data_IF_238738859115
#
_entry.id   IF_238738859115
#
_cell.length_a   1.000
_cell.length_b   1.000
_cell.length_c   1.000
_cell.angle_alpha   90.00
_cell.angle_beta   90.00
_cell.angle_gamma   90.00
#
_symmetry.space_group_name_H-M   'P 1'
#
loop_
_entity.id
_entity.type
_entity.pdbx_description
1 polymer ?
#
# COMPACT_ATOMS: atom_id res chain seq x y z
N UNK A 1 55.87 -14.29 11.48
CA UNK A 1 56.35 -14.62 9.78
C UNK A 1 56.46 -15.98 9.60
N UNK A 2 55.28 -16.48 8.65
CA UNK A 2 55.19 -17.86 7.97
C UNK A 2 56.38 -18.29 7.36
N UNK A 3 57.24 -19.48 7.70
CA UNK A 3 58.40 -19.88 6.51
C UNK A 3 57.84 -20.29 5.45
N UNK A 4 58.15 -19.98 4.37
CA UNK A 4 57.61 -20.25 2.64
C UNK A 4 57.85 -21.32 2.87
N UNK A 5 57.14 -22.59 2.78
CA UNK A 5 56.93 -23.98 2.22
C UNK A 5 58.59 -24.20 1.26
N UNK A 6 59.36 -24.99 1.37
CA UNK A 6 60.43 -25.10 0.04
C UNK A 6 59.64 -25.31 -1.34
N UNK A 7 59.80 -24.79 -2.59
CA UNK A 7 59.78 -24.81 -3.84
C UNK A 7 59.78 -26.49 -3.57
N UNK A 8 58.74 -27.22 -4.09
CA UNK A 8 58.23 -29.12 -4.19
C UNK A 8 59.65 -29.33 -5.53
N UNK A 9 60.38 -30.01 -5.50
CA UNK A 9 61.84 -30.48 -6.00
C UNK A 9 60.56 -30.93 -7.65
N UNK A 10 61.49 -31.81 -8.32
CA UNK A 10 60.69 -32.71 -9.51
C UNK A 10 60.15 -33.32 -8.65
N UNK A 11 59.25 -33.95 -9.12
CA UNK A 11 58.69 -35.81 -8.87
C UNK A 11 59.25 -36.44 -9.29
N UNK A 12 59.56 -37.61 -8.27
CA UNK A 12 60.20 -38.64 -8.92
C UNK A 12 59.81 -39.56 -9.97
N UNK A 13 59.08 -39.39 -10.40
CA UNK A 13 58.44 -40.17 -11.69
C UNK A 13 59.20 -39.51 -12.88
N UNK A 14 59.87 -38.66 -12.90
CA UNK A 14 60.52 -37.58 -14.04
C UNK A 14 61.68 -38.42 -14.36
N UNK A 15 62.46 -38.44 -15.30
CA UNK A 15 63.68 -38.80 -15.49
C UNK A 15 64.52 -37.31 -15.56
N UNK A 16 65.98 -37.07 -15.03
CA UNK A 16 66.99 -36.49 -14.78
C UNK A 16 67.27 -35.93 -15.71
N UNK A 17 67.14 -34.60 -16.30
CA UNK A 17 67.48 -33.71 -17.26
C UNK A 17 68.66 -34.49 -18.23
N UNK A 18 69.23 -34.37 -19.11
CA UNK A 18 70.21 -35.25 -19.91
C UNK A 18 71.59 -34.28 -18.99
N UNK A 19 71.62 -32.93 -19.31
CA UNK A 19 72.67 -32.26 -18.38
C UNK A 19 73.08 -33.07 -16.85
N UNK A 20 72.18 -33.77 -16.41
CA UNK A 20 72.00 -33.63 -15.18
C UNK A 20 72.42 -35.39 -15.35
N UNK A 21 72.27 -36.41 -16.03
CA UNK A 21 72.10 -37.64 -16.36
C UNK A 21 73.69 -37.76 -15.96
N UNK A 22 74.44 -37.33 -16.51
CA UNK A 22 76.48 -37.73 -17.11
C UNK A 22 77.19 -36.36 -16.44
N UNK A 23 76.41 -35.11 -15.60
CA UNK A 23 77.22 -35.10 -14.59
C UNK A 23 77.81 -35.42 -13.02
N UNK A 24 78.75 -36.03 -12.79
CA UNK A 24 79.31 -36.15 -11.57
C UNK A 24 79.15 -34.78 -11.06
N UNK A 25 79.32 -34.47 -10.01
CA UNK A 25 79.74 -33.59 -9.11
C UNK A 25 81.08 -33.91 -7.97
N UNK A 26 82.06 -32.95 -8.01
CA UNK A 26 83.55 -33.04 -7.80
C UNK A 26 83.23 -32.03 -7.00
N UNK A 27 83.38 -32.83 -5.95
CA UNK A 27 83.83 -31.97 -4.51
C UNK A 27 85.17 -31.19 -4.54
N UNK A 28 85.65 -30.43 -4.32
CA UNK A 28 86.95 -29.62 -4.40
C UNK A 28 87.62 -30.41 -2.82
N UNK A 29 88.86 -30.85 -2.95
CA UNK A 29 89.54 -31.17 -2.31
C UNK A 29 90.06 -30.32 -0.99
N UNK A 30 89.79 -30.59 0.47
CA UNK A 30 90.01 -29.96 1.14
C UNK A 30 90.88 -30.18 2.39
N UNK A 31 91.83 -29.45 3.02
CA UNK A 31 93.24 -29.97 3.56
C UNK A 31 92.29 -30.06 4.99
N UNK A 32 93.25 -31.81 5.40
CA UNK A 32 92.10 -32.30 6.91
C UNK A 32 92.17 -31.57 7.87
N UNK A 33 92.75 -30.13 8.08
CA UNK A 33 92.87 -29.97 9.06
C UNK A 33 91.73 -29.08 9.38
N UNK A 34 91.23 -28.27 8.34
CA UNK A 34 90.11 -27.20 8.29
C UNK A 34 88.58 -28.39 8.52
N UNK A 35 89.13 -29.31 7.98
CA UNK A 35 87.87 -30.16 8.04
C UNK A 35 87.76 -30.08 8.81
N UNK A 36 88.84 -31.24 9.89
CA UNK A 36 88.61 -31.24 11.14
C UNK A 36 87.62 -30.61 12.82
N UNK A 37 88.59 -29.36 12.06
CA UNK A 37 87.85 -27.84 12.56
C UNK A 37 86.70 -27.66 12.67
N UNK A 38 86.20 -27.89 11.22
CA UNK A 38 85.00 -27.39 10.58
C UNK A 38 83.79 -28.38 11.61
N UNK A 39 83.71 -29.72 11.55
CA UNK A 39 83.38 -30.54 12.04
C UNK A 39 83.04 -30.02 13.66
N UNK A 40 84.19 -30.07 14.31
CA UNK A 40 84.65 -30.27 15.57
C UNK A 40 83.53 -28.52 16.26
N UNK A 41 83.81 -27.62 15.19
CA UNK A 41 82.60 -26.44 15.41
C UNK A 41 81.37 -26.55 14.93
N UNK A 42 80.75 -27.24 14.18
CA UNK A 42 79.40 -27.82 13.77
C UNK A 42 79.10 -28.10 15.23
N UNK A 43 79.53 -29.29 15.80
CA UNK A 43 79.28 -30.13 16.35
C UNK A 43 79.02 -29.39 18.16
N UNK A 44 80.08 -28.61 18.37
CA UNK A 44 79.96 -27.93 19.48
C UNK A 44 78.18 -26.69 19.58
N UNK A 45 78.17 -26.16 18.03
CA UNK A 45 77.64 -25.13 17.96
C UNK A 45 76.13 -25.81 18.10
N UNK A 46 76.08 -27.03 17.33
CA UNK A 46 74.87 -27.98 16.97
C UNK A 46 74.46 -28.54 18.27
N UNK A 47 75.30 -28.76 19.61
CA UNK A 47 74.96 -29.11 21.40
C UNK A 47 74.63 -27.93 21.25
N UNK A 48 75.41 -26.70 21.65
CA UNK A 48 74.36 -25.67 22.08
C UNK A 48 73.17 -24.96 21.73
N UNK A 49 72.76 -25.42 20.58
CA UNK A 49 71.60 -24.86 19.67
C UNK A 49 70.71 -26.00 20.38
N UNK A 50 71.01 -27.62 20.78
CA UNK A 50 69.70 -28.51 21.18
C UNK A 50 69.85 -27.95 22.41
N UNK A 51 70.81 -27.81 23.22
CA UNK A 51 70.16 -27.27 24.64
C UNK A 51 69.40 -26.44 24.40
N UNK A 52 69.74 -25.38 23.58
CA UNK A 52 69.11 -23.65 24.08
C UNK A 52 67.51 -24.22 23.75
N UNK A 53 67.30 -25.03 22.06
CA UNK A 53 66.01 -25.32 22.20
C UNK A 53 65.11 -26.47 23.33
N UNK A 54 66.18 -27.26 23.79
CA UNK A 54 65.65 -27.98 24.96
C UNK A 54 64.98 -27.33 26.43
N UNK A 55 65.43 -25.96 26.58
CA UNK A 55 65.14 -25.22 27.74
C UNK A 55 63.64 -24.48 26.92
N UNK A 56 63.93 -23.79 25.79
CA UNK A 56 62.68 -23.06 25.11
C UNK A 56 61.25 -24.20 25.36
N UNK A 57 61.63 -25.43 25.30
CA UNK A 57 60.46 -26.32 25.33
C UNK A 57 60.10 -26.88 26.61
N UNK A 58 61.05 -27.17 27.48
CA UNK A 58 60.58 -27.22 29.18
C UNK A 58 59.87 -26.04 29.08
N UNK A 59 59.88 -25.02 29.24
CA UNK A 59 59.46 -23.78 29.74
C UNK A 59 58.25 -23.18 28.66
N UNK A 60 57.87 -23.73 27.35
CA UNK A 60 56.55 -23.94 26.68
C UNK A 60 55.70 -24.15 27.81
N UNK A 61 55.94 -26.20 27.39
CA UNK A 61 55.78 -27.24 28.68
C UNK A 61 54.98 -26.96 29.88
N UNK A 62 56.09 -26.30 30.57
CA UNK A 62 55.67 -25.29 32.14
C UNK A 62 54.72 -24.51 32.11
N UNK A 63 54.44 -23.85 31.33
CA UNK A 63 53.54 -23.07 31.12
C UNK A 63 51.76 -23.71 30.71
N UNK A 64 51.80 -24.47 29.51
CA UNK A 64 50.73 -25.35 29.32
C UNK A 64 50.35 -25.76 30.66
N UNK A 65 51.41 -26.59 31.25
CA UNK A 65 50.89 -27.21 32.63
C UNK A 65 50.63 -26.18 33.46
N UNK A 66 50.93 -25.18 33.70
CA UNK A 66 50.63 -23.74 34.55
C UNK A 66 49.21 -23.48 34.11
N UNK A 67 48.76 -23.75 32.87
CA UNK A 67 47.44 -23.67 32.46
C UNK A 67 47.09 -22.06 31.85
N UNK A 68 48.62 -21.29 31.62
CA UNK A 68 48.87 -20.27 30.85
C UNK A 68 48.79 -21.04 29.74
N UNK A 69 48.47 -22.57 29.22
CA UNK A 69 48.24 -23.00 27.34
C UNK A 69 47.15 -21.63 26.95
N UNK A 70 47.72 -21.84 25.40
CA UNK A 70 46.03 -21.12 24.54
C UNK A 70 45.19 -22.16 24.82
N UNK A 71 45.26 -23.63 24.87
CA UNK A 71 44.55 -24.56 25.20
C UNK A 71 43.51 -24.00 26.65
N UNK A 72 43.72 -23.69 27.80
CA UNK A 72 43.17 -23.52 29.01
C UNK A 72 42.36 -21.86 28.57
N UNK A 73 42.75 -21.03 28.08
CA UNK A 73 42.22 -19.98 28.09
C UNK A 73 41.19 -19.81 26.98
N UNK A 74 41.42 -20.70 25.48
CA UNK A 74 40.37 -20.90 24.93
C UNK A 74 39.44 -21.59 25.59
N UNK A 75 39.42 -22.83 26.58
CA UNK A 75 38.43 -23.09 27.57
C UNK A 75 37.49 -22.39 27.85
N UNK A 76 38.31 -21.09 28.82
CA UNK A 76 37.73 -20.12 29.41
C UNK A 76 36.55 -19.27 28.39
N UNK A 77 37.05 -18.87 27.31
CA UNK A 77 36.32 -18.17 26.25
C UNK A 77 34.91 -18.59 25.87
N UNK A 78 35.26 -19.93 25.84
CA UNK A 78 33.98 -21.02 25.37
C UNK A 78 33.11 -20.51 26.41
N UNK A 79 33.57 -20.81 27.63
CA UNK A 79 32.79 -21.10 28.47
C UNK A 79 32.17 -19.68 28.69
N UNK A 80 32.65 -18.66 28.92
CA UNK A 80 31.86 -17.01 28.53
C UNK A 80 31.25 -16.74 27.77
N UNK A 81 31.67 -17.33 26.27
CA UNK A 81 30.94 -17.27 25.12
C UNK A 81 29.38 -17.61 25.58
N UNK A 82 29.37 -19.19 26.23
CA UNK A 82 28.38 -20.06 26.25
C UNK A 82 27.33 -18.89 27.26
N UNK A 83 27.99 -18.43 28.01
CA UNK A 83 27.09 -17.79 29.36
C UNK A 83 26.39 -16.51 28.29
N UNK A 84 27.29 -15.81 27.95
CA UNK A 84 27.06 -14.42 26.72
C UNK A 84 25.88 -15.11 25.69
N UNK A 85 25.88 -16.12 25.20
CA UNK A 85 24.45 -16.41 24.54
C UNK A 85 23.25 -17.33 24.96
N UNK A 86 23.26 -17.56 26.36
CA UNK A 86 22.56 -17.60 27.00
C UNK A 86 21.42 -16.39 28.06
N UNK A 87 22.51 -15.74 28.54
CA UNK A 87 22.16 -14.15 28.80
C UNK A 87 21.34 -13.54 27.42
N UNK A 88 21.64 -13.55 26.38
CA UNK A 88 21.13 -13.04 24.93
C UNK A 88 19.53 -13.56 24.86
N UNK A 89 19.95 -14.82 24.75
CA UNK A 89 18.28 -15.69 24.49
C UNK A 89 17.50 -15.20 25.68
N UNK A 90 17.79 -15.24 26.70
CA UNK A 90 16.53 -14.86 28.02
C UNK A 90 16.09 -13.50 27.42
N UNK A 91 17.26 -12.59 27.54
CA UNK A 91 16.54 -11.06 26.71
C UNK A 91 15.73 -11.33 25.68
N UNK A 92 15.96 -12.00 24.36
CA UNK A 92 15.17 -12.05 23.36
C UNK A 92 13.75 -12.64 23.70
N UNK A 93 14.14 -13.50 24.49
CA UNK A 93 12.75 -14.27 24.55
C UNK A 93 11.61 -13.18 25.35
N UNK A 94 12.20 -12.68 26.84
CA UNK A 94 11.79 -11.37 26.86
C UNK A 94 10.96 -10.35 26.34
N UNK A 95 11.72 -9.97 25.09
CA UNK A 95 11.81 -8.92 24.07
C UNK A 95 10.69 -9.60 23.12
N UNK A 96 10.32 -10.66 23.06
CA UNK A 96 9.49 -11.56 21.78
C UNK A 96 8.11 -11.50 22.31
N UNK A 97 7.95 -11.62 24.30
CA UNK A 97 6.95 -12.03 25.13
C UNK A 97 6.40 -10.11 24.71
N UNK A 98 7.37 -9.06 24.88
CA UNK A 98 6.37 -8.03 24.86
C UNK A 98 5.97 -7.53 23.69
N UNK A 99 6.89 -7.87 22.40
CA UNK A 99 6.29 -7.63 20.95
C UNK A 99 4.74 -8.61 20.84
N UNK A 100 5.18 -10.05 21.10
CA UNK A 100 3.43 -10.26 20.82
C UNK A 100 2.15 -9.49 21.89
N UNK A 101 2.68 -8.89 22.99
CA UNK A 101 1.53 -8.13 23.96
C UNK A 101 1.46 -6.98 22.71
N UNK A 102 1.84 -6.18 22.30
CA UNK A 102 1.91 -5.22 21.36
C UNK A 102 1.31 -5.73 20.18
N UNK A 103 1.23 -6.57 19.58
CA UNK A 103 1.20 -6.99 18.60
C UNK A 103 -0.29 -7.48 18.58
N UNK A 104 -1.00 -8.40 19.73
CA UNK A 104 -1.99 -8.66 19.96
C UNK A 104 -2.99 -6.78 19.87
N UNK A 105 -2.36 -6.10 20.93
CA UNK A 105 -3.08 -4.82 21.05
C UNK A 105 -3.53 -4.03 19.73
N UNK A 106 -2.72 -4.14 18.44
CA UNK A 106 -2.75 -3.55 17.12
C UNK A 106 -3.34 -4.00 16.33
N UNK A 107 -3.20 -5.76 17.05
CA UNK A 107 -4.35 -5.93 16.33
C UNK A 107 -5.77 -6.37 16.72
N UNK A 108 -6.07 -5.88 17.58
CA UNK A 108 -7.17 -5.29 18.48
C UNK A 108 -7.79 -3.95 17.83
N UNK A 109 -6.83 -3.15 17.65
CA UNK A 109 -7.16 -2.05 17.12
C UNK A 109 -7.14 -1.55 15.56
N UNK A 110 -6.60 -2.89 14.65
CA UNK A 110 -6.81 -3.08 13.75
C UNK A 110 -8.25 -3.52 12.67
N UNK A 111 -8.80 -4.72 14.19
CA UNK A 111 -9.91 -4.85 14.30
C UNK A 111 -11.20 -4.08 14.40
N UNK A 112 -11.08 -3.29 15.25
CA UNK A 112 -11.76 -2.25 15.00
C UNK A 112 -11.77 -1.05 14.43
N UNK A 113 -11.17 -0.97 13.54
CA UNK A 113 -10.66 0.43 12.47
C UNK A 113 -11.50 -0.90 11.39
N UNK A 114 -11.33 -1.74 10.84
CA UNK A 114 -11.97 -2.43 9.66
C UNK A 114 -13.85 -2.49 9.88
N UNK A 115 -13.78 -3.06 11.24
CA UNK A 115 -14.87 -3.17 11.04
C UNK A 115 -16.40 -1.61 11.40
N UNK A 116 -15.39 -0.91 11.45
CA UNK A 116 -16.17 0.76 11.22
C UNK A 116 -16.12 0.68 10.04
N UNK A 117 -14.96 0.48 9.18
CA UNK A 117 -14.76 1.33 7.84
C UNK A 117 -15.86 -0.31 6.86
N UNK A 118 -15.90 -1.53 7.42
CA UNK A 118 -17.19 -2.58 6.92
C UNK A 118 -18.84 -1.86 6.96
N UNK A 119 -19.04 -0.96 8.41
CA UNK A 119 -20.07 -0.35 8.66
C UNK A 119 -20.73 0.81 7.68
N UNK A 120 -19.33 1.31 7.59
CA UNK A 120 -19.63 2.63 7.42
C UNK A 120 -19.63 2.03 5.38
N UNK A 121 -19.24 1.07 4.81
CA UNK A 121 -19.49 1.12 3.76
C UNK A 121 -20.79 -0.20 3.27
N UNK A 122 -21.21 -0.85 4.38
CA UNK A 122 -22.62 -1.34 4.29
C UNK A 122 -23.29 -0.18 4.29
N UNK A 123 -23.93 0.62 5.44
CA UNK A 123 -24.26 2.12 5.18
C UNK A 123 -24.38 2.45 4.20
N UNK A 124 -23.55 2.75 3.30
CA UNK A 124 -23.39 3.67 2.25
C UNK A 124 -24.15 2.71 0.61
N UNK A 125 -24.16 1.48 0.89
CA UNK A 125 -24.75 0.77 -0.47
C UNK A 125 -26.07 0.41 0.07
N UNK A 126 -26.67 0.40 1.23
CA UNK A 126 -27.82 0.40 1.62
C UNK A 126 -28.24 1.80 1.29
N UNK A 127 -28.01 2.63 1.97
CA UNK A 127 -28.40 4.37 1.27
C UNK A 127 -28.55 4.25 -0.06
N UNK A 128 -27.61 3.86 -1.08
CA UNK A 128 -26.98 3.42 -2.78
C UNK A 128 -28.17 3.06 -2.69
N UNK A 129 -28.52 1.72 -2.82
CA UNK A 129 -29.42 0.36 -2.76
C UNK A 129 -31.31 1.41 -2.57
N UNK A 130 -31.25 1.62 -1.95
CA UNK A 130 -32.07 2.25 -1.37
C UNK A 130 -32.64 3.98 -2.64
N UNK A 131 -32.00 4.63 -2.63
CA UNK A 131 -32.04 5.53 -4.11
C UNK A 131 -32.22 4.92 -5.15
N UNK A 132 -31.49 4.25 -5.69
CA UNK A 132 -31.79 3.13 -6.99
C UNK A 132 -33.45 2.52 -6.84
N UNK A 133 -33.79 1.67 -5.69
CA UNK A 133 -35.07 1.17 -5.46
C UNK A 133 -36.34 2.49 -5.58
N UNK A 134 -35.86 3.37 -5.15
CA UNK A 134 -36.80 4.80 -5.30
C UNK A 134 -36.75 4.95 -6.68
N UNK A 135 -35.93 5.34 -7.52
CA UNK A 135 -35.60 5.66 -8.53
C UNK A 135 -36.81 4.97 -9.66
N UNK A 136 -36.12 3.41 -9.46
CA UNK A 136 -37.22 2.31 -10.34
C UNK A 136 -38.55 2.45 -10.13
N UNK A 137 -38.73 2.66 -9.32
CA UNK A 137 -40.23 2.56 -8.71
C UNK A 137 -41.18 3.65 -9.39
N UNK A 138 -40.85 4.83 -9.10
CA UNK A 138 -40.51 6.28 -9.50
C UNK A 138 -41.01 5.77 -11.50
N UNK A 139 -39.83 4.91 -12.25
CA UNK A 139 -40.08 5.04 -13.36
C UNK A 139 -41.03 4.21 -13.89
N UNK A 140 -41.27 2.97 -12.71
CA UNK A 140 -42.54 2.20 -13.28
C UNK A 140 -43.89 2.84 -13.13
N UNK A 141 -43.64 3.92 -12.41
CA UNK A 141 -44.80 4.68 -11.81
C UNK A 141 -45.46 5.33 -13.20
N UNK A 142 -44.06 5.95 -14.13
CA UNK A 142 -44.02 6.69 -15.02
C UNK A 142 -44.30 6.23 -16.40
N UNK A 143 -43.91 4.47 -16.51
CA UNK A 143 -43.88 3.82 -17.62
C UNK A 143 -45.39 3.63 -17.93
N UNK A 144 -46.33 3.70 -16.76
CA UNK A 144 -48.07 3.61 -17.21
C UNK A 144 -48.41 4.77 -18.24
N UNK A 145 -47.68 5.87 -18.29
CA UNK A 145 -48.03 7.01 -19.01
C UNK A 145 -47.60 7.00 -20.36
N UNK A 146 -46.68 6.36 -20.40
CA UNK A 146 -46.01 5.96 -21.75
C UNK A 146 -46.50 5.74 -23.08
N UNK A 147 -46.40 5.64 -24.17
CA UNK A 147 -47.48 5.93 -25.62
C UNK A 147 -46.64 4.05 -26.14
N UNK A 148 -47.90 3.42 -26.28
CA UNK A 148 -47.94 2.51 -27.03
C UNK A 148 -48.32 2.27 -28.08
N UNK A 149 -48.30 1.32 -29.01
CA UNK A 149 -48.96 1.25 -29.94
C UNK A 149 -50.38 0.78 -30.11
N UNK A 150 -51.00 0.81 -29.02
CA UNK A 150 -52.37 0.59 -28.81
C UNK A 150 -53.00 2.15 -28.55
N UNK A 151 -52.40 2.82 -27.53
CA UNK A 151 -52.63 4.08 -27.21
C UNK A 151 -52.44 5.07 -28.29
N UNK A 152 -51.64 4.78 -29.47
CA UNK A 152 -50.85 6.20 -30.18
C UNK A 152 -51.89 6.86 -30.36
N UNK A 153 -53.01 6.45 -31.35
CA UNK A 153 -53.77 7.73 -31.73
C UNK A 153 -54.42 8.49 -31.02
N UNK A 154 -55.13 7.63 -29.82
CA UNK A 154 -55.49 8.43 -28.80
C UNK A 154 -54.58 9.78 -28.03
N UNK A 155 -53.56 9.54 -27.90
CA UNK A 155 -52.58 10.25 -27.57
C UNK A 155 -52.03 11.05 -28.28
N UNK A 156 -52.02 11.14 -29.82
CA UNK A 156 -51.99 12.32 -31.15
C UNK A 156 -53.43 13.42 -30.46
N UNK A 157 -54.88 12.97 -30.48
CA UNK A 157 -55.18 13.26 -30.44
C UNK A 157 -55.85 14.28 -29.67
N UNK A 158 -54.82 13.90 -28.21
CA UNK A 158 -55.07 14.59 -26.65
C UNK A 158 -54.21 15.57 -26.88
N UNK A 159 -52.78 15.46 -27.71
CA UNK A 159 -51.93 16.24 -27.55
C UNK A 159 -52.08 17.58 -28.32
N UNK A 160 -53.24 17.21 -29.36
CA UNK A 160 -53.58 18.12 -30.61
C UNK A 160 -54.78 19.10 -29.79
N UNK A 161 -55.01 18.18 -28.81
CA UNK A 161 -56.64 19.72 -27.89
C UNK A 161 -56.00 20.33 -27.24
N UNK A 162 -55.29 19.88 -26.54
CA UNK A 162 -54.44 20.57 -25.32
C UNK A 162 -53.12 20.68 -25.37
N UNK A 163 -52.39 21.58 -26.66
CA UNK A 163 -51.02 22.33 -26.32
C UNK A 163 -50.53 23.03 -25.26
N UNK A 164 -49.59 22.55 -25.02
CA UNK A 164 -48.56 23.31 -23.70
C UNK A 164 -47.24 24.00 -24.73
N UNK A 165 -47.58 25.19 -23.29
CA UNK A 165 -45.98 26.04 -23.54
C UNK A 165 -45.37 25.79 -22.36
N UNK A 166 -43.80 25.56 -22.47
CA UNK A 166 -43.19 25.58 -21.62
C UNK A 166 -42.22 27.23 -21.86
N UNK A 167 -42.75 28.38 -22.32
CA UNK A 167 -41.93 29.19 -22.29
C UNK A 167 -42.41 29.71 -20.68
N UNK A 168 -41.87 30.62 -19.98
CA UNK A 168 -41.66 31.27 -19.19
C UNK A 168 -40.22 32.61 -18.94
N UNK A 169 -40.25 33.52 -18.46
CA UNK A 169 -39.87 34.53 -18.10
C UNK A 169 -38.97 34.40 -16.86
N UNK A 170 -38.33 34.84 -16.66
CA UNK A 170 -37.13 34.74 -14.90
C UNK A 170 -36.92 36.53 -15.00
N UNK A 171 -37.28 36.85 -13.56
CA UNK A 171 -36.99 37.85 -13.09
C UNK A 171 -35.78 37.78 -12.82
N UNK A 172 -35.16 39.11 -12.63
CA UNK A 172 -33.54 39.39 -11.45
C UNK A 172 -33.78 38.55 -9.74
N UNK A 173 -34.61 38.63 -9.66
CA UNK A 173 -34.97 38.14 -8.20
C UNK A 173 -35.31 36.28 -8.28
N UNK A 174 -35.29 36.05 -9.58
CA UNK A 174 -35.80 34.18 -9.46
C UNK A 174 -36.83 33.42 -9.73
N UNK A 175 -38.03 35.03 -9.40
CA UNK A 175 -39.04 34.96 -9.73
C UNK A 175 -39.93 34.15 -11.56
N UNK A 176 -40.25 33.05 -11.69
CA UNK A 176 -41.09 33.02 -13.05
C UNK A 176 -42.21 32.78 -13.35
N UNK A 177 -42.08 33.78 -14.60
CA UNK A 177 -43.75 33.95 -15.10
C UNK A 177 -44.09 33.40 -16.35
N UNK A 178 -44.66 32.39 -16.44
CA UNK A 178 -45.71 31.44 -17.06
C UNK A 178 -46.41 32.61 -18.43
N UNK A 179 -46.39 32.21 -19.76
CA UNK A 179 -47.61 31.97 -20.42
C UNK A 179 -49.02 31.54 -20.00
N UNK A 180 -50.26 32.03 -20.14
CA UNK A 180 -51.27 31.56 -20.26
C UNK A 180 -51.45 30.49 -21.07
N UNK A 181 -52.40 29.36 -20.72
CA UNK A 181 -52.78 28.44 -21.48
C UNK A 181 -53.28 28.26 -22.71
N UNK A 182 -52.72 27.83 -23.91
CA UNK A 182 -52.87 28.10 -24.91
C UNK A 182 -54.64 28.08 -25.76
N UNK A 183 -55.44 28.15 -25.70
CA UNK A 183 -56.82 27.61 -26.01
C UNK A 183 -56.83 27.07 -27.84
N UNK A 184 -57.12 26.07 -27.87
CA UNK A 184 -57.25 25.66 -29.36
C UNK A 184 -58.38 26.68 -30.32
N UNK A 185 -59.59 26.99 -29.90
CA UNK A 185 -60.52 27.61 -30.65
C UNK A 185 -60.61 28.88 -29.62
N UNK A 186 -60.56 29.90 -30.69
CA UNK A 186 -61.05 31.22 -30.05
C UNK A 186 -62.74 31.48 -30.13
N UNK A 187 -63.07 30.95 -29.01
CA UNK A 187 -64.68 30.88 -28.61
C UNK A 187 -64.92 32.36 -28.16
N UNK A 188 -65.60 33.08 -29.30
CA UNK A 188 -65.83 34.54 -29.68
C UNK A 188 -66.12 35.06 -31.07
N UNK A 189 -66.58 35.97 -30.98
CA UNK A 189 -66.71 37.13 -32.56
C UNK A 189 -65.28 37.00 -33.18
N UNK A 190 -64.49 36.58 -34.44
CA UNK A 190 -63.62 36.62 -35.10
C UNK A 190 -63.07 38.05 -34.64
N UNK A 191 -61.59 38.64 -34.19
CA UNK A 191 -61.02 39.41 -33.75
C UNK A 191 -60.66 40.10 -35.43
N UNK A 192 -60.82 41.55 -35.98
CA UNK A 192 -60.35 41.62 -37.07
C UNK A 192 -58.38 41.70 -37.21
N UNK A 193 -58.38 41.18 -38.03
CA UNK A 193 -56.89 40.43 -37.98
C UNK A 193 -55.92 41.78 -37.47
N UNK A 194 -55.37 41.92 -36.90
CA UNK A 194 -54.20 42.95 -36.52
C UNK A 194 -53.10 42.12 -35.69
N UNK A 195 -51.85 41.23 -36.55
CA UNK A 195 -50.56 40.69 -36.76
C UNK A 195 -51.12 39.38 -35.61
N UNK A 196 -49.59 38.83 -35.64
CA UNK A 196 -49.87 37.66 -34.44
C UNK A 196 -50.26 37.65 -33.10
N UNK A 197 -51.26 37.52 -32.76
CA UNK A 197 -51.91 37.35 -31.53
C UNK A 197 -50.90 38.16 -30.43
N UNK A 198 -49.80 36.89 -30.30
CA UNK A 198 -48.90 36.96 -29.41
C UNK A 198 -48.20 38.15 -28.65
N UNK A 199 -48.07 39.29 -30.04
CA UNK A 199 -47.62 40.56 -29.85
C UNK A 199 -48.36 41.07 -28.91
N UNK A 200 -48.69 40.87 -27.46
CA UNK A 200 -49.14 42.12 -26.89
C UNK A 200 -47.47 42.97 -26.55
N UNK A 201 -47.38 44.07 -27.54
CA UNK A 201 -46.45 44.59 -27.09
C UNK A 201 -46.62 45.72 -25.94
N UNK A 202 -45.58 45.40 -24.47
CA UNK A 202 -45.37 45.89 -23.47
C UNK A 202 -46.22 47.47 -23.81
N UNK A 203 -47.84 47.22 -23.42
CA UNK A 203 -49.07 48.06 -22.86
C UNK A 203 -48.67 47.77 -21.36
N UNK A 204 -48.71 48.64 -20.48
CA UNK A 204 -49.39 48.88 -19.09
C UNK A 204 -50.67 48.75 -19.25
N UNK A 205 -51.58 48.30 -19.20
CA UNK A 205 -53.08 48.48 -18.37
C UNK A 205 -53.04 48.09 -17.38
N UNK A 206 -52.71 49.05 -16.10
CA UNK A 206 -53.34 48.22 -14.39
C UNK A 206 -55.10 48.11 -14.82
N UNK A 207 -55.61 46.96 -14.56
CA UNK A 207 -56.73 46.23 -14.42
C UNK A 207 -56.93 45.65 -13.26
N UNK A 208 -57.02 46.60 -11.98
CA UNK A 208 -57.22 47.19 -10.39
C UNK A 208 -57.44 45.23 -10.28
N UNK A 209 -56.60 44.41 -9.33
CA UNK A 209 -56.51 43.37 -8.22
C UNK A 209 -57.91 43.96 -7.16
N UNK A 210 -59.25 44.77 -7.27
CA UNK A 210 -60.21 45.23 -7.01
C UNK A 210 -61.38 44.18 -6.94
N UNK A 211 -61.84 43.86 -7.87
CA UNK A 211 -62.64 43.11 -8.35
C UNK A 211 -63.08 41.46 -7.40
N UNK A 212 -61.91 40.73 -7.68
CA UNK A 212 -62.17 38.96 -6.87
C UNK A 212 -62.29 39.03 -5.48
N UNK A 213 -61.61 40.23 -4.32
CA UNK A 213 -61.75 40.18 -3.05
C UNK A 213 -62.98 40.18 -2.91
N UNK A 214 -63.80 40.47 -3.46
CA UNK A 214 -65.37 40.39 -3.34
C UNK A 214 -65.82 39.14 -3.31
N UNK A 215 -65.65 38.10 -4.35
CA UNK A 215 -66.17 37.15 -4.32
C UNK A 215 -65.59 35.56 -3.46
N UNK A 216 -64.39 35.98 -2.94
CA UNK A 216 -64.41 34.87 -1.83
C UNK A 216 -65.00 34.83 -0.50
N UNK A 217 -65.48 36.29 0.03
CA UNK A 217 -66.46 36.22 0.81
C UNK A 217 -67.31 35.46 1.23
N UNK A 218 -68.06 35.37 0.01
CA UNK A 218 -69.66 34.85 -0.19
C UNK A 218 -69.32 33.18 -0.23
N UNK A 219 -68.13 32.49 -0.35
CA UNK A 219 -68.02 30.99 -0.81
C UNK A 219 -67.84 30.65 0.98
N UNK A 220 -67.46 31.04 1.74
CA UNK A 220 -66.35 30.60 3.22
C UNK A 220 -67.16 30.77 4.13
N UNK A 221 -68.97 30.58 3.68
CA UNK A 221 -69.94 30.55 4.70
C UNK A 221 -71.22 29.54 4.91
N UNK A 222 -70.87 28.76 3.86
CA UNK A 222 -71.51 27.55 3.96
C UNK A 222 -71.69 25.95 4.14
N UNK A 223 -70.38 25.55 4.49
CA UNK A 223 -69.71 24.18 4.74
C UNK A 223 -69.00 24.62 6.49
N UNK A 224 -70.15 24.26 7.46
CA UNK A 224 -69.88 24.18 8.41
C UNK A 224 -71.53 23.75 9.28
N UNK A 225 -71.95 22.34 8.88
CA UNK A 225 -73.13 22.23 9.71
C UNK A 225 -73.20 21.03 8.76
N UNK A 226 -72.94 19.59 9.60
CA UNK A 226 -73.24 17.78 9.25
C UNK A 226 -71.77 17.58 9.60
N UNK A 227 -71.84 16.59 10.63
CA UNK A 227 -71.53 15.10 10.87
C UNK A 227 -71.61 15.14 12.37
N UNK A 228 -72.48 14.87 13.02
CA UNK A 228 -72.09 14.00 14.06
C UNK A 228 -72.05 12.47 14.15
#
# INVERSE_FOLDING_TARGET
MRRKAPKQGKPPILPPSKTVRYHVVHVPWQEPEYVEELLWRRHVYNNAMISIKKVFKDEIRSKEEQGMGIEALREQELVELDELIAQNDERNRKAAEQRKIRDAERQEEIRKMVLKEMEETLNKEYEEAEKRTKEVAAIIERSANFVNKDNLDQKILEALEKPKVFDFCINLKGDKYYDPEPVKYQTGTPTRQKGRVYDRTLFWEQRSLAADVKKEEKVGKMDLDQSS
#
